data_IF_299892325111
#
_entry.id   IF_299892325111
#
_cell.length_a   1.000
_cell.length_b   1.000
_cell.length_c   1.000
_cell.angle_alpha   90.00
_cell.angle_beta   90.00
_cell.angle_gamma   90.00
#
_symmetry.space_group_name_H-M   'P 1'
#
loop_
_entity.id
_entity.type
_entity.pdbx_description
1 polymer ?
#
# COMPACT_ATOMS: atom_id res chain seq x y z
N UNK A 1 18.48 -15.47 -4.31
CA UNK A 1 18.27 -14.27 -4.85
C UNK A 1 17.27 -13.71 -4.17
N UNK A 2 17.81 -12.61 -2.94
CA UNK A 2 16.29 -11.49 -2.33
C UNK A 2 15.36 -10.97 -3.72
N UNK A 3 14.77 -11.49 -4.32
CA UNK A 3 13.59 -10.50 -5.35
C UNK A 3 14.00 -9.14 -4.44
N UNK A 4 14.80 -7.79 -4.54
CA UNK A 4 14.72 -6.59 -4.92
C UNK A 4 13.68 -6.04 -5.27
N UNK A 5 12.39 -5.43 -4.22
CA UNK A 5 10.88 -5.59 -4.48
C UNK A 5 9.82 -5.37 -3.52
N UNK A 6 10.23 -6.18 -2.24
CA UNK A 6 9.54 -6.33 -0.88
C UNK A 6 10.20 -5.99 0.04
N UNK A 7 9.47 -5.15 1.45
CA UNK A 7 9.53 -4.47 2.47
C UNK A 7 8.38 -5.21 3.72
N UNK A 8 9.31 -5.64 4.72
CA UNK A 8 8.06 -5.44 5.84
C UNK A 8 6.70 -4.17 5.87
N UNK A 9 5.67 -4.89 5.99
CA UNK A 9 4.44 -3.85 5.66
C UNK A 9 4.21 -3.52 7.76
N UNK A 10 3.85 -2.35 8.16
CA UNK A 10 3.75 -1.37 9.45
C UNK A 10 1.90 -1.09 9.14
N UNK A 11 1.07 -2.18 9.16
CA UNK A 11 -0.36 -1.65 9.03
C UNK A 11 -0.70 -0.69 9.73
N UNK A 12 -1.13 0.49 9.58
CA UNK A 12 -1.66 1.39 10.74
C UNK A 12 -3.32 1.23 11.02
N UNK A 13 -3.62 1.53 9.15
CA UNK A 13 -5.56 0.77 8.71
C UNK A 13 -5.25 -0.27 8.22
N UNK A 14 -6.60 -0.65 8.17
CA UNK A 14 -7.09 -1.94 7.30
C UNK A 14 -8.20 -1.42 7.28
N UNK A 15 -8.94 -1.31 6.48
CA UNK A 15 -10.35 -1.94 5.69
C UNK A 15 -10.49 -2.72 4.56
N UNK A 16 -11.89 -3.15 4.66
CA UNK A 16 -12.61 -4.03 3.47
C UNK A 16 -13.97 -3.34 2.57
N UNK A 17 -13.39 -3.13 1.23
CA UNK A 17 -14.42 -2.69 0.14
C UNK A 17 -14.62 -3.73 -0.79
N UNK A 18 -15.92 -3.87 -0.58
CA UNK A 18 -16.90 -5.06 -1.48
C UNK A 18 -15.45 -6.59 -1.64
N UNK A 19 -15.06 -6.83 -0.64
CA UNK A 19 -14.14 -8.02 -0.47
C UNK A 19 -12.87 -7.59 -0.74
N UNK A 20 -12.22 -6.42 -1.49
CA UNK A 20 -10.78 -6.16 -1.35
C UNK A 20 -10.28 -5.26 -0.31
N UNK A 21 -9.37 -5.92 0.37
CA UNK A 21 -8.69 -5.40 1.50
C UNK A 21 -7.56 -4.21 0.67
N UNK A 22 -8.09 -2.99 1.47
CA UNK A 22 -7.20 -1.42 1.20
C UNK A 22 -6.74 -1.85 2.67
N UNK A 23 -5.30 -1.35 2.89
CA UNK A 23 -4.32 -0.94 3.63
C UNK A 23 -3.64 0.41 3.76
N UNK A 24 -3.64 1.23 4.77
CA UNK A 24 -2.74 2.26 5.16
C UNK A 24 -1.90 1.73 6.06
N UNK A 25 -0.45 1.96 6.11
CA UNK A 25 0.71 1.72 6.75
C UNK A 25 1.86 2.59 6.31
N UNK A 26 3.08 2.08 7.18
CA UNK A 26 4.22 2.39 6.75
C UNK A 26 5.43 1.50 6.28
N UNK A 27 6.40 1.67 5.58
CA UNK A 27 7.27 0.96 5.56
C UNK A 27 8.43 1.62 4.72
N UNK A 28 9.99 0.78 5.30
CA UNK A 28 11.21 1.05 4.46
C UNK A 28 11.21 0.72 3.30
N UNK A 29 11.36 1.89 2.35
CA UNK A 29 11.80 1.71 0.83
C UNK A 29 12.90 1.75 0.82
N UNK A 30 13.56 0.73 0.33
CA UNK A 30 15.45 0.91 0.55
C UNK A 30 15.71 1.50 -0.67
N UNK A 31 15.40 2.01 -2.12
CA UNK A 31 15.20 2.63 -2.85
C UNK A 31 15.47 4.67 -3.02
N UNK A 32 14.97 5.00 -1.97
CA UNK A 32 14.60 6.34 -1.35
C UNK A 32 14.55 6.84 -0.21
N UNK A 33 15.44 6.57 0.57
CA UNK A 33 15.20 7.47 2.35
C UNK A 33 14.33 6.91 2.71
N UNK A 34 13.91 7.50 4.05
CA UNK A 34 13.38 7.04 4.96
C UNK A 34 11.73 6.43 5.22
N UNK A 35 11.32 5.65 5.97
CA UNK A 35 10.01 5.07 6.41
C UNK A 35 9.35 6.06 5.85
N UNK A 36 8.29 5.59 4.62
CA UNK A 36 7.46 6.04 3.92
C UNK A 36 6.32 5.34 4.07
N UNK A 37 5.12 6.23 3.82
CA UNK A 37 3.67 5.74 4.06
C UNK A 37 3.72 5.17 2.93
N UNK A 38 2.38 3.69 2.96
CA UNK A 38 1.87 3.38 1.83
C UNK A 38 0.09 3.26 1.56
N UNK A 39 -0.10 3.16 0.76
CA UNK A 39 -1.60 2.73 0.23
C UNK A 39 -1.44 1.38 -0.70
N UNK A 40 -1.74 0.24 -0.02
CA UNK A 40 -2.26 -1.04 -0.64
C UNK A 40 -3.28 -1.28 -0.68
N UNK A 41 -4.08 -2.15 -1.83
CA UNK A 41 -5.20 -2.67 -2.38
C UNK A 41 -5.36 -4.24 -3.11
N UNK A 42 -6.15 -4.72 -2.50
CA UNK A 42 -5.81 -6.20 -2.86
C UNK A 42 -6.24 -7.65 -2.26
N UNK A 43 -6.20 -8.97 -3.16
CA UNK A 43 -6.81 -9.67 -2.38
C UNK A 43 -5.71 -10.54 -1.37
N UNK A 44 -4.12 -10.76 -2.13
CA UNK A 44 -2.96 -10.81 -1.68
C UNK A 44 -1.81 -9.88 -1.32
N UNK A 45 -1.98 -8.63 -1.57
CA UNK A 45 -1.01 -7.65 -2.17
C UNK A 45 -0.04 -7.35 -0.96
N UNK A 46 -0.55 -8.16 0.32
CA UNK A 46 0.61 -8.32 1.31
C UNK A 46 0.46 -9.48 1.65
N UNK A 47 0.95 -10.51 1.27
CA UNK A 47 1.52 -11.69 1.25
C UNK A 47 2.19 -12.02 2.38
N UNK A 48 2.22 -12.88 3.12
CA UNK A 48 3.04 -12.53 4.55
C UNK A 48 3.88 -11.62 4.88
N UNK A 49 2.93 -10.28 4.99
CA UNK A 49 3.17 -9.27 5.66
C UNK A 49 4.15 -8.39 5.16
N UNK A 50 4.31 -8.73 4.01
CA UNK A 50 5.37 -7.85 3.05
C UNK A 50 4.82 -7.07 1.85
N UNK A 51 5.62 -5.62 1.79
CA UNK A 51 4.54 -4.86 0.73
C UNK A 51 5.76 -5.31 -0.37
N UNK A 52 5.08 -4.59 -1.80
CA UNK A 52 5.78 -4.11 -2.60
C UNK A 52 6.68 -2.71 -2.57
N UNK A 53 7.71 -2.43 -2.64
CA UNK A 53 8.95 -1.33 -2.46
C UNK A 53 8.72 -0.28 -3.98
N UNK A 54 7.78 -0.63 -4.37
CA UNK A 54 7.71 -0.11 -5.84
C UNK A 54 5.99 0.66 -5.72
N UNK A 55 5.47 1.96 -7.08
CA UNK A 55 4.58 2.09 -7.11
C UNK A 55 3.99 1.02 -8.12
N UNK A 56 2.36 0.18 -8.03
CA UNK A 56 1.87 -0.24 -8.91
C UNK A 56 0.34 0.31 -8.92
N UNK A 57 -0.16 0.25 -9.80
CA UNK A 57 -1.93 0.64 -9.43
C UNK A 57 -2.82 0.08 -10.86
N UNK A 58 -3.17 -0.98 -10.22
CA UNK A 58 -4.27 -2.05 -11.24
C UNK A 58 -5.56 -2.09 -10.84
N UNK A 59 -6.98 -1.92 -11.35
CA UNK A 59 -8.17 -1.84 -10.83
C UNK A 59 -8.31 -2.86 -9.37
N UNK A 60 -7.43 -3.68 -9.66
CA UNK A 60 -7.98 -5.00 -8.38
C UNK A 60 -6.69 -5.04 -7.40
N UNK A 61 -5.98 -4.43 -7.59
CA UNK A 61 -4.87 -4.55 -6.77
C UNK A 61 -3.64 -3.59 -7.02
N UNK A 62 -3.20 -2.95 -5.89
CA UNK A 62 -1.61 -1.97 -5.96
C UNK A 62 -0.88 -1.29 -4.97
N UNK A 63 -0.27 -0.77 -4.99
CA UNK A 63 0.74 -0.65 -3.79
C UNK A 63 1.12 0.88 -4.01
N UNK A 64 0.69 2.26 -3.85
CA UNK A 64 1.18 3.25 -3.66
C UNK A 64 2.38 4.26 -2.69
N UNK A 65 3.00 4.74 -3.21
CA UNK A 65 3.86 5.16 -1.38
C UNK A 65 4.63 6.48 -1.34
N UNK A 66 4.31 6.97 -0.50
CA UNK A 66 4.32 8.75 -0.50
C UNK A 66 5.07 8.81 0.95
N UNK A 67 6.08 10.24 0.79
CA UNK A 67 6.98 10.98 1.62
C UNK A 67 5.76 11.01 2.96
N UNK A 68 4.91 11.87 2.59
CA UNK A 68 3.85 12.96 3.17
C UNK A 68 2.27 12.07 3.82
N UNK A 69 2.77 11.78 5.03
CA UNK A 69 1.44 11.50 5.47
C UNK A 69 -0.22 11.85 4.43
N UNK A 70 -0.19 13.13 5.03
CA UNK A 70 -1.43 13.12 4.26
C UNK A 70 -1.82 12.87 2.57
N UNK A 71 -1.05 13.26 1.75
CA UNK A 71 -0.98 12.71 0.51
C UNK A 71 -1.37 11.07 0.58
N UNK A 72 -1.15 10.57 1.53
CA UNK A 72 -1.26 9.17 1.63
C UNK A 72 -2.44 8.69 2.35
N UNK A 73 -2.77 10.05 2.88
CA UNK A 73 -4.56 9.63 3.43
C UNK A 73 -5.48 9.75 2.54
N UNK A 74 -5.54 11.01 1.76
CA UNK A 74 -5.95 10.92 0.62
C UNK A 74 -6.28 10.12 -0.11
N UNK A 75 -5.18 9.85 -0.44
CA UNK A 75 -4.91 8.34 -1.71
C UNK A 75 -5.83 6.83 -1.48
N UNK A 76 -5.45 7.11 0.37
CA UNK A 76 -6.31 6.03 1.30
C UNK A 76 -8.15 6.39 0.90
N UNK A 77 -8.35 7.29 0.88
CA UNK A 77 -9.80 7.75 1.17
C UNK A 77 -10.19 7.58 -0.78
N UNK A 78 -9.03 8.15 -1.39
CA UNK A 78 -9.57 7.87 -3.10
C UNK A 78 -9.58 6.34 -3.49
N UNK A 79 -8.78 5.63 -3.02
CA UNK A 79 -8.73 4.68 -3.35
C UNK A 79 -10.00 2.95 -2.71
N UNK A 80 -10.38 3.68 -1.61
CA UNK A 80 -11.52 3.52 -1.16
C UNK A 80 -12.97 3.92 -1.82
N UNK A 81 -12.94 5.22 -2.37
CA UNK A 81 -14.16 5.89 -3.08
C UNK A 81 -13.92 4.64 -4.20
N UNK A 82 -12.70 4.72 -5.19
CA UNK A 82 -12.48 4.46 -6.46
C UNK A 82 -13.55 2.58 -6.19
N UNK A 83 -13.22 1.97 -5.31
CA UNK A 83 -13.84 0.43 -5.09
C UNK A 83 -14.66 0.22 -4.84
N UNK A 84 -15.49 1.23 -4.03
CA UNK A 84 -17.27 0.98 -3.85
C UNK A 84 -18.06 1.81 -5.60
N UNK A 85 -16.95 2.28 -6.22
CA UNK A 85 -17.90 2.49 -7.28
C UNK A 85 -18.72 3.82 -8.01
#
# INVERSE_FOLDING_TARGET
>A
MNPCGTTQAHILEKTQVHGVSVYFGTGVNPANSPAQFFVAWGREILAGGLVHTYNSRCSEEGCLWFVEEDEAEIAYAEVQTSLRG
#
